data_IF_043508758965
#
_entry.id   IF_043508758965
#
_cell.length_a   1.000
_cell.length_b   1.000
_cell.length_c   1.000
_cell.angle_alpha   90.00
_cell.angle_beta   90.00
_cell.angle_gamma   90.00
#
_symmetry.space_group_name_H-M   'P 1'
#
loop_
_entity.id
_entity.type
_entity.pdbx_description
1 polymer ?
#
# COMPACT_ATOMS: atom_id res chain seq x y z
N UNK A 1 7.44 20.32 0.59
CA UNK A 1 5.90 20.61 0.57
C UNK A 1 5.51 18.76 1.53
N UNK A 2 5.14 19.18 2.01
CA UNK A 2 4.59 17.97 3.22
C UNK A 2 3.64 17.37 2.06
N UNK A 3 4.02 16.66 0.78
CA UNK A 3 2.94 16.30 0.28
C UNK A 3 1.75 16.06 0.57
N UNK A 4 0.26 15.89 0.13
CA UNK A 4 -0.64 15.40 0.62
C UNK A 4 -0.96 13.91 0.60
N UNK A 5 -0.84 13.22 1.85
CA UNK A 5 -0.89 11.63 1.13
C UNK A 5 -1.96 11.16 0.62
N UNK A 6 -1.46 10.79 -0.09
CA UNK A 6 -2.80 10.20 -1.51
C UNK A 6 -4.32 9.15 -1.24
N UNK A 7 -5.11 9.62 -1.45
CA UNK A 7 -6.25 9.41 -0.72
C UNK A 7 -6.48 7.85 -0.31
N UNK A 8 -6.86 7.46 1.05
CA UNK A 8 -6.83 5.81 1.45
C UNK A 8 -7.99 5.45 0.65
N UNK A 9 -7.48 4.41 -0.13
CA UNK A 9 -8.81 3.47 -0.89
C UNK A 9 -8.05 3.68 -2.51
N UNK A 10 -7.66 4.50 -3.05
CA UNK A 10 -6.64 4.42 -4.34
C UNK A 10 -5.72 3.45 -4.75
N UNK A 11 -4.79 2.43 -3.76
CA UNK A 11 -4.19 2.13 -3.91
C UNK A 11 -2.83 2.78 -4.17
N UNK A 12 -2.92 3.80 -4.14
CA UNK A 12 -1.28 5.43 -4.63
C UNK A 12 -0.38 5.10 -3.52
N UNK A 13 -0.79 4.40 -2.01
CA UNK A 13 -0.16 4.60 -0.86
C UNK A 13 1.15 3.57 -0.90
N UNK A 14 0.08 2.48 -1.51
CA UNK A 14 0.68 0.77 -1.83
C UNK A 14 1.76 0.77 -2.67
N UNK A 15 0.98 1.62 -3.86
CA UNK A 15 2.33 1.44 -4.77
C UNK A 15 3.53 2.47 -4.40
N UNK A 16 3.16 3.74 -3.80
CA UNK A 16 4.16 4.31 -3.50
C UNK A 16 5.39 3.42 -2.42
N UNK A 17 4.83 2.38 -1.40
CA UNK A 17 5.41 1.80 -0.22
C UNK A 17 6.08 0.93 -0.99
N UNK A 18 5.25 0.16 -1.77
CA UNK A 18 6.07 -0.96 -2.44
C UNK A 18 7.41 -0.46 -3.59
N UNK A 19 7.34 0.75 -4.19
CA UNK A 19 8.81 1.49 -5.33
C UNK A 19 9.70 1.66 -4.21
N UNK A 20 9.31 2.24 -3.02
CA UNK A 20 10.07 2.36 -1.68
C UNK A 20 11.31 1.22 -1.50
N UNK A 21 10.05 -0.21 -1.07
CA UNK A 21 10.54 -1.10 -0.95
C UNK A 21 11.45 -2.00 -1.96
N UNK A 22 11.36 -1.31 -3.61
CA UNK A 22 12.15 -1.99 -4.27
C UNK A 22 13.40 -1.45 -4.46
N UNK A 23 13.30 0.23 -4.28
CA UNK A 23 14.92 0.63 -4.47
C UNK A 23 15.53 0.19 -2.96
N UNK A 24 15.14 -0.44 -1.98
CA UNK A 24 15.96 -0.90 -0.75
C UNK A 24 16.05 -2.53 -1.51
N UNK A 25 16.03 -3.01 -2.41
CA UNK A 25 16.67 -4.54 -2.50
C UNK A 25 16.37 -5.03 -2.31
N UNK A 26 14.58 -5.35 -1.84
CA UNK A 26 13.95 -6.35 -0.91
C UNK A 26 13.05 -7.24 -2.25
N UNK A 27 14.02 -8.66 -1.80
CA UNK A 27 13.38 -9.78 -2.79
C UNK A 27 12.03 -9.48 -2.88
N UNK A 28 10.87 -9.30 -1.88
CA UNK A 28 9.66 -9.51 -2.13
C UNK A 28 9.22 -8.18 -1.41
N UNK A 29 8.86 -6.84 -2.18
CA UNK A 29 8.76 -5.84 -1.62
C UNK A 29 7.20 -5.75 -1.33
N UNK A 30 6.53 -6.95 -2.33
CA UNK A 30 4.41 -6.55 -2.71
C UNK A 30 4.07 -7.31 -1.04
N UNK A 31 5.11 -8.22 -0.64
CA UNK A 31 4.55 -8.97 0.49
C UNK A 31 4.50 -8.03 1.70
N UNK A 32 5.84 -7.43 1.74
CA UNK A 32 6.55 -6.31 2.56
C UNK A 32 5.21 -5.52 2.81
N UNK A 33 5.19 -4.72 1.79
CA UNK A 33 4.02 -3.69 2.02
C UNK A 33 2.46 -4.18 2.11
N UNK A 34 2.45 -5.38 1.92
CA UNK A 34 0.91 -6.06 2.43
C UNK A 34 0.92 -6.25 3.89
N UNK A 35 1.96 -6.48 4.27
CA UNK A 35 2.49 -7.45 5.94
C UNK A 35 2.25 -5.84 6.47
N UNK A 36 2.69 -4.83 6.35
CA UNK A 36 2.87 -3.51 6.81
C UNK A 36 1.51 -2.73 6.36
N UNK A 37 0.83 -2.99 5.48
CA UNK A 37 -0.19 -2.33 5.62
C UNK A 37 -1.30 -2.92 6.37
N UNK A 38 -1.56 -4.55 6.24
CA UNK A 38 -2.33 -5.57 7.32
C UNK A 38 -2.00 -4.72 9.04
N UNK A 39 -0.69 -4.62 9.16
CA UNK A 39 -0.49 -3.94 10.43
C UNK A 39 -0.99 -2.61 11.04
N UNK A 40 -0.83 -1.87 9.90
CA UNK A 40 -1.61 -0.45 10.18
C UNK A 40 -2.95 -0.42 10.31
N UNK A 41 -3.11 -1.49 9.30
CA UNK A 41 -5.08 -0.57 8.95
C UNK A 41 -6.08 -2.47 9.69
N UNK A 42 -5.49 -3.32 9.70
CA UNK A 42 -6.17 -4.20 10.15
C UNK A 42 -6.15 -5.43 9.02
N UNK A 43 -6.39 -6.68 8.87
CA UNK A 43 -6.76 -7.53 7.69
C UNK A 43 -8.32 -6.60 7.36
N UNK A 44 -9.44 -6.74 8.20
CA UNK A 44 -10.53 -6.45 7.24
C UNK A 44 -10.28 -4.95 6.41
N UNK A 45 -10.30 -3.81 7.20
CA UNK A 45 -10.10 -2.38 6.69
C UNK A 45 -8.65 -2.58 5.41
N UNK A 46 -7.92 -3.42 5.44
CA UNK A 46 -6.71 -3.72 4.22
C UNK A 46 -7.00 -4.48 3.02
N UNK A 47 -7.90 -5.20 3.72
CA UNK A 47 -8.90 -5.86 2.38
C UNK A 47 -9.42 -4.77 1.67
N UNK A 48 -10.79 -4.21 2.40
CA UNK A 48 -11.67 -3.01 1.73
C UNK A 48 -10.63 -2.20 1.25
N UNK A 49 -9.67 -1.49 1.70
CA UNK A 49 -8.91 -0.64 1.07
C UNK A 49 -8.15 -1.14 -0.93
N UNK A 50 -7.68 -2.23 -0.40
CA UNK A 50 -7.26 -2.99 -1.48
C UNK A 50 -8.50 -3.66 -2.73
N UNK A 51 -9.54 -3.94 -2.07
CA UNK A 51 -10.74 -4.12 -3.18
C UNK A 51 -10.80 -2.96 -4.06
N UNK A 52 -10.75 -1.76 -3.23
CA UNK A 52 -11.59 -0.80 -3.82
C UNK A 52 -10.17 0.57 -4.74
N UNK A 53 -8.63 0.05 -4.32
CA UNK A 53 -7.94 0.34 -4.89
C UNK A 53 -8.02 -0.70 -6.21
N UNK A 54 -8.03 -1.94 -6.43
CA UNK A 54 -8.50 -2.42 -7.78
C UNK A 54 -9.85 -2.11 -8.38
N UNK A 55 -10.57 -1.83 -7.84
CA UNK A 55 -12.02 -1.49 -8.76
C UNK A 55 -11.39 -0.11 -9.24
N UNK A 56 -10.44 0.63 -8.87
CA UNK A 56 -10.30 1.90 -9.25
C UNK A 56 -8.93 1.62 -10.57
N UNK A 57 -8.27 0.68 -10.89
CA UNK A 57 -7.15 0.76 -11.51
C UNK A 57 -7.74 0.28 -13.10
#
# INVERSE_FOLDING_TARGET
MAGKKAKLGTGQRFKTLKKKLTKKGIKNPGALAAAIGRKKFGAKKFAKLSAAGRKRK
#
